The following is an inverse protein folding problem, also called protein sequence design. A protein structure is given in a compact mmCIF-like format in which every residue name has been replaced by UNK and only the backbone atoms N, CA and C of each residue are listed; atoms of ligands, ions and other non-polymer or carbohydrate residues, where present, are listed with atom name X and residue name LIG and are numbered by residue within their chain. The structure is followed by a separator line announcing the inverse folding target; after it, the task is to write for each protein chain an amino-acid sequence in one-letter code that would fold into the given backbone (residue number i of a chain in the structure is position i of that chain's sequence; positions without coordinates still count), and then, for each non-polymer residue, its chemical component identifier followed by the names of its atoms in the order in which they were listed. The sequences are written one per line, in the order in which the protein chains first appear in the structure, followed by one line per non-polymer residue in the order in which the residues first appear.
data_IF_239935700764
#
_entry.id   IF_239935700764
#
_cell.length_a   1.000
_cell.length_b   1.000
_cell.length_c   1.000
_cell.angle_alpha   90.00
_cell.angle_beta   90.00
_cell.angle_gamma   90.00
#
_symmetry.space_group_name_H-M   'P 1'
#
loop_
_entity.id
_entity.type
_entity.pdbx_description
1 polymer ?
#
# COMPACT_ATOMS: atom_id res chain seq x y z
N UNK A 1 13.20 8.70 -23.14
CA UNK A 1 13.08 7.82 -24.28
C UNK A 1 11.86 7.33 -24.21
N UNK A 2 10.18 7.41 -24.84
CA UNK A 2 9.29 7.44 -24.70
C UNK A 2 8.96 5.69 -24.96
N UNK A 3 9.52 5.13 -25.99
CA UNK A 3 9.40 3.78 -26.07
C UNK A 3 9.96 2.89 -25.07
N UNK A 4 10.55 3.16 -24.19
CA UNK A 4 11.25 2.73 -23.05
C UNK A 4 10.24 2.95 -22.05
N UNK A 5 9.38 3.85 -21.97
CA UNK A 5 8.64 4.32 -20.84
C UNK A 5 7.46 3.42 -21.46
N UNK A 6 6.74 3.52 -22.73
CA UNK A 6 5.74 2.60 -22.91
C UNK A 6 5.68 1.05 -22.78
N UNK A 7 7.00 0.40 -22.91
CA UNK A 7 7.84 -0.88 -22.77
C UNK A 7 7.29 -1.41 -21.00
N UNK A 8 7.89 -0.47 -20.08
CA UNK A 8 7.45 -0.50 -18.89
C UNK A 8 6.34 0.27 -18.53
N UNK A 9 5.45 0.32 -19.11
CA UNK A 9 4.17 0.33 -18.54
C UNK A 9 3.10 -0.72 -19.17
N UNK A 10 3.45 -1.36 -20.28
CA UNK A 10 2.73 -2.20 -20.20
C UNK A 10 3.16 -3.89 -20.06
N UNK A 11 4.20 -4.12 -19.62
CA UNK A 11 4.88 -4.96 -18.98
C UNK A 11 3.97 -4.91 -17.45
N UNK A 12 4.37 -3.59 -16.83
CA UNK A 12 3.28 -3.43 -15.44
C UNK A 12 1.97 -3.76 -15.94
N UNK A 13 1.12 -3.16 -16.73
CA UNK A 13 -0.30 -3.55 -16.29
C UNK A 13 -0.19 -4.90 -17.14
N UNK A 14 0.24 -5.82 -17.78
CA UNK A 14 -0.04 -6.99 -18.08
C UNK A 14 0.30 -8.42 -16.91
N UNK A 15 1.65 -7.85 -15.85
CA UNK A 15 1.92 -8.37 -14.89
C UNK A 15 0.69 -8.17 -13.52
N UNK A 16 0.26 -6.53 -13.13
CA UNK A 16 -0.84 -6.39 -12.65
C UNK A 16 -2.69 -7.18 -13.30
N UNK A 17 -2.69 -7.34 -14.25
CA UNK A 17 -3.55 -7.91 -14.99
C UNK A 17 -3.33 -9.66 -14.67
N UNK A 18 -2.69 -10.34 -14.62
CA UNK A 18 -2.26 -12.06 -14.07
C UNK A 18 -2.38 -12.17 -12.59
N UNK A 19 -1.64 -10.86 -12.06
CA UNK A 19 -1.90 -11.13 -10.55
C UNK A 19 -3.66 -10.99 -9.70
N UNK A 20 -4.54 -10.64 -10.61
CA UNK A 20 -5.88 -10.45 -10.53
C UNK A 20 -6.31 -12.23 -9.90
N UNK A 21 -5.63 -12.80 -10.98
CA UNK A 21 -5.96 -14.33 -10.61
C UNK A 21 -4.90 -15.34 -10.58
N UNK A 22 -4.01 -14.88 -10.58
CA UNK A 22 -2.71 -15.75 -10.44
C UNK A 22 -1.93 -15.66 -9.27
N UNK A 23 -1.62 -16.42 -8.41
CA UNK A 23 0.28 -16.31 -7.36
C UNK A 23 1.01 -15.83 -8.08
N UNK A 24 2.04 -14.57 -7.75
CA UNK A 24 3.06 -14.44 -8.44
C UNK A 24 3.99 -15.47 -8.30
N UNK A 25 4.13 -16.53 -7.68
CA UNK A 25 5.09 -17.51 -8.04
C UNK A 25 5.11 -18.16 -9.32
N UNK A 26 3.58 -18.42 -9.75
CA UNK A 26 3.40 -19.36 -10.84
C UNK A 26 2.93 -17.91 -12.26
N UNK A 27 3.31 -17.55 -12.38
CA UNK A 27 3.26 -16.56 -12.92
C UNK A 27 4.85 -16.20 -13.94
N UNK A 28 5.03 -16.72 -15.39
CA UNK A 28 5.71 -16.57 -15.74
C UNK A 28 6.26 -15.38 -17.16
N UNK A 29 7.99 -14.85 -17.08
CA UNK A 29 8.08 -13.89 -18.36
C UNK A 29 7.15 -14.05 -19.41
N UNK A 30 7.22 -15.50 -19.52
CA UNK A 30 6.33 -15.94 -20.90
C UNK A 30 4.93 -15.46 -21.09
N UNK A 31 4.37 -15.55 -20.40
CA UNK A 31 2.68 -14.56 -20.09
C UNK A 31 2.77 -13.92 -20.01
N UNK A 32 3.43 -12.82 -19.10
CA UNK A 32 3.69 -11.59 -19.06
C UNK A 32 3.80 -10.70 -20.75
N UNK A 33 4.76 -11.45 -21.23
CA UNK A 33 5.66 -10.72 -22.46
C UNK A 33 4.48 -11.07 -23.46
N UNK A 34 3.95 -12.49 -23.60
CA UNK A 34 2.98 -12.76 -24.41
C UNK A 34 1.21 -11.53 -24.34
N UNK A 35 1.10 -11.15 -22.93
CA UNK A 35 -0.16 -9.97 -22.77
C UNK A 35 0.62 -9.07 -23.03
N UNK A 36 1.57 -8.20 -22.77
CA UNK A 36 2.13 -7.73 -23.25
C UNK A 36 2.60 -6.63 -24.74
N UNK A 37 2.16 -8.12 -25.54
CA UNK A 37 2.69 -7.96 -27.01
C UNK A 37 4.39 -7.63 -27.13
N UNK A 38 5.09 -8.09 -26.10
CA UNK A 38 6.80 -7.86 -26.00
C UNK A 38 7.45 -8.61 -26.15
N UNK A 39 8.64 -8.85 -26.63
CA UNK A 39 9.88 -9.78 -26.91
C UNK A 39 10.33 -10.06 -25.41
N UNK A 40 11.02 -11.07 -25.21
CA UNK A 40 11.44 -11.38 -24.02
C UNK A 40 12.99 -11.25 -23.79
N UNK A 41 13.80 -10.63 -25.23
CA UNK A 41 14.74 -10.03 -24.80
C UNK A 41 14.66 -8.80 -24.81
N UNK A 42 13.49 -7.82 -24.62
CA UNK A 42 12.72 -6.73 -24.59
C UNK A 42 13.08 -6.71 -23.17
N UNK A 43 12.00 -7.66 -22.54
CA UNK A 43 11.74 -7.38 -20.84
C UNK A 43 12.78 -7.85 -19.94
N UNK A 44 13.80 -8.69 -20.38
CA UNK A 44 14.86 -8.73 -19.69
C UNK A 44 16.34 -7.55 -19.58
N UNK A 45 15.89 -6.65 -20.71
CA UNK A 45 16.71 -5.33 -20.37
C UNK A 45 16.15 -4.83 -19.81
N UNK A 46 14.90 -4.81 -19.20
CA UNK A 46 14.40 -4.20 -18.07
C UNK A 46 14.48 -4.59 -16.54
N UNK A 47 14.03 -6.29 -16.87
CA UNK A 47 13.75 -6.08 -15.44
C UNK A 47 14.18 -8.01 -15.77
N UNK A 48 15.49 -8.27 -14.80
CA UNK A 48 15.52 -9.83 -14.01
C UNK A 48 14.48 -10.89 -14.29
N UNK A 49 13.45 -10.94 -13.89
CA UNK A 49 12.41 -12.19 -13.41
C UNK A 49 10.97 -11.37 -13.17
N UNK A 50 10.04 -11.70 -12.95
CA UNK A 50 8.49 -11.21 -12.44
C UNK A 50 8.56 -10.51 -10.94
N UNK A 51 9.60 -10.86 -10.33
CA UNK A 51 9.36 -10.34 -9.26
C UNK A 51 10.31 -9.02 -8.75
N UNK A 52 11.28 -8.94 -9.51
CA UNK A 52 11.45 -8.10 -9.67
C UNK A 52 10.66 -6.58 -10.54
N UNK A 53 10.01 -7.45 -11.65
CA UNK A 53 9.34 -6.40 -12.05
C UNK A 53 7.90 -5.73 -11.12
N UNK A 54 7.67 -6.98 -9.97
CA UNK A 54 6.90 -6.49 -8.95
C UNK A 54 7.35 -5.77 -8.16
N UNK A 55 8.33 -5.68 -7.61
CA UNK A 55 9.16 -4.63 -6.91
C UNK A 55 9.25 -3.48 -7.26
N UNK A 56 9.61 -3.38 -8.62
CA UNK A 56 9.32 -1.95 -9.05
C UNK A 56 7.91 -1.67 -8.94
N UNK A 57 6.67 -2.62 -9.53
CA UNK A 57 5.16 -1.86 -9.58
C UNK A 57 5.22 -1.02 -8.01
N UNK A 58 5.32 -1.99 -6.89
CA UNK A 58 5.45 -1.80 -5.40
C UNK A 58 6.21 -0.66 -5.15
N UNK A 59 7.36 -0.31 -5.05
CA UNK A 59 8.45 1.05 -5.02
C UNK A 59 7.63 2.16 -5.73
N UNK A 60 7.58 2.04 -6.80
CA UNK A 60 7.17 3.14 -7.75
C UNK A 60 5.51 3.66 -6.81
N UNK A 61 4.57 3.24 -6.74
CA UNK A 61 3.44 3.11 -5.67
C UNK A 61 3.80 3.53 -3.99
N UNK A 62 4.49 3.37 -3.64
CA UNK A 62 5.13 3.47 -2.47
C UNK A 62 5.67 5.36 -2.77
N UNK A 63 6.48 4.99 -3.41
CA UNK A 63 6.60 6.46 -3.49
C UNK A 63 6.01 7.38 -3.71
N UNK A 64 4.98 7.13 -4.76
CA UNK A 64 3.61 7.99 -5.01
C UNK A 64 3.38 8.35 -3.56
N UNK A 65 2.74 7.62 -3.19
CA UNK A 65 2.31 7.60 -1.65
C UNK A 65 2.57 8.68 -0.82
N UNK A 66 4.24 8.20 -0.74
CA UNK A 66 4.91 8.87 0.07
C UNK A 66 5.14 10.61 0.10
N UNK A 67 5.30 10.79 -1.54
CA UNK A 67 4.94 11.99 -1.79
C UNK A 67 3.57 12.29 -1.83
N UNK A 68 2.22 11.67 -2.43
CA UNK A 68 1.41 12.58 -1.94
C UNK A 68 1.34 12.65 -0.43
N UNK A 69 1.49 12.16 1.05
CA UNK A 69 1.38 12.27 2.24
C UNK A 69 2.30 13.91 2.25
N UNK A 70 3.70 14.14 1.70
CA UNK A 70 4.16 15.02 1.73
C UNK A 70 3.66 16.58 0.94
N UNK A 71 2.52 16.62 0.60
CA UNK A 71 2.31 17.59 0.36
C UNK A 71 1.43 18.63 0.70
N UNK A 72 1.46 17.72 2.19
CA UNK A 72 0.18 18.18 3.63
C UNK A 72 1.05 18.21 4.38
N UNK A 73 0.66 19.61 5.29
CA UNK A 73 1.65 19.91 6.45
C UNK A 73 0.47 18.59 7.93
N UNK A 74 1.45 18.43 8.48
CA UNK A 74 0.71 17.34 9.80
C UNK A 74 0.93 18.17 11.43
N UNK A 75 1.50 19.13 11.68
CA UNK A 75 1.50 19.51 12.68
C UNK A 75 0.63 19.36 14.14
N UNK A 76 -0.71 18.99 13.84
CA UNK A 76 -1.15 19.63 15.38
C UNK A 76 -2.02 18.27 15.11
N UNK A 77 -2.82 18.38 16.86
CA UNK A 77 -3.64 16.80 16.70
C UNK A 77 -4.82 16.55 16.48
N UNK A 78 -5.63 17.53 15.52
CA UNK A 78 -6.51 17.31 14.51
C UNK A 78 -6.47 16.62 13.21
N UNK A 79 -4.93 16.56 13.13
CA UNK A 79 -4.22 16.19 11.75
C UNK A 79 -4.21 14.83 12.27
N UNK A 80 -4.23 13.80 12.97
CA UNK A 80 -4.12 12.43 12.91
C UNK A 80 -5.68 12.07 12.07
N UNK A 81 -6.89 12.52 12.18
CA UNK A 81 -7.64 12.55 11.25
C UNK A 81 -7.90 13.03 9.90
N UNK A 82 -7.32 13.79 9.54
CA UNK A 82 -6.95 14.10 8.43
C UNK A 82 -5.73 13.61 7.84
N UNK A 83 -4.69 13.43 8.34
CA UNK A 83 -3.70 12.47 7.48
C UNK A 83 -4.15 10.76 7.16
N UNK A 84 -4.81 10.24 8.26
CA UNK A 84 -5.26 8.92 8.22
C UNK A 84 -6.38 8.89 7.17
N UNK A 85 -7.31 10.50 6.68
CA UNK A 85 -8.49 10.18 5.86
C UNK A 85 -7.23 10.73 4.01
N UNK A 86 -6.39 11.13 4.23
CA UNK A 86 -5.61 11.53 2.99
C UNK A 86 -5.11 10.28 2.59
N UNK A 87 -4.88 8.93 3.43
CA UNK A 87 -3.98 7.91 3.39
C UNK A 87 -5.23 7.06 2.82
N UNK A 88 -6.03 7.18 3.59
CA UNK A 88 -7.57 6.39 2.50
C UNK A 88 -7.80 6.69 1.26
N UNK A 89 -7.94 8.11 1.18
CA UNK A 89 -8.00 8.57 0.00
C UNK A 89 -7.35 8.19 -1.36
N UNK A 90 -6.06 8.21 -0.81
CA UNK A 90 -4.96 7.66 -1.86
C UNK A 90 -5.42 6.08 -2.15
N UNK A 91 -5.24 5.28 -0.82
CA UNK A 91 -5.49 4.07 -1.05
C UNK A 91 -7.08 3.83 -2.39
N UNK A 92 -7.96 4.88 -2.20
CA UNK A 92 -9.18 4.73 -2.95
C UNK A 92 -9.06 5.19 -4.61
N UNK A 93 -8.29 6.34 -4.47
CA UNK A 93 -8.07 6.62 -5.83
C UNK A 93 -6.79 5.65 -6.65
N UNK A 94 -6.21 4.53 -5.71
CA UNK A 94 -5.67 3.54 -6.34
C UNK A 94 -5.88 2.57 -6.36
N UNK A 95 -7.31 2.23 -6.22
CA UNK A 95 -7.90 0.58 -5.72
C UNK A 95 -7.09 -0.31 -6.50
N UNK A 96 -7.49 -0.87 -7.50
CA UNK A 96 -7.39 -1.49 -8.40
C UNK A 96 -6.09 -1.89 -8.20
N UNK A 97 -4.91 -1.24 -8.53
CA UNK A 97 -3.78 -1.54 -7.77
C UNK A 97 -3.48 -1.80 -6.10
N UNK A 98 -3.88 -1.25 -5.34
CA UNK A 98 -3.88 -1.61 -3.83
C UNK A 98 -4.34 -2.70 -3.54
N UNK A 99 -5.47 -3.07 -4.12
CA UNK A 99 -6.62 -4.31 -3.99
C UNK A 99 -5.52 -5.49 -4.31
N UNK A 100 -5.34 -5.36 -5.55
CA UNK A 100 -4.21 -6.79 -6.35
C UNK A 100 -2.73 -6.93 -5.85
N UNK A 101 -2.01 -5.54 -5.50
CA UNK A 101 -0.77 -5.84 -4.26
C UNK A 101 -1.30 -6.27 -2.89
N UNK A 102 -2.51 -5.96 -2.20
CA UNK A 102 -2.89 -6.62 -1.04
C UNK A 102 -3.55 -7.90 -1.07
N UNK A 103 -3.63 -8.42 -2.17
CA UNK A 103 -4.14 -9.73 -1.96
C UNK A 103 -3.23 -11.24 -1.65
N UNK A 104 -3.44 -12.05 -1.41
CA UNK A 104 -2.81 -13.43 -1.36
C UNK A 104 -2.15 -14.00 -2.74
N UNK A 105 -2.62 -13.10 -3.61
CA UNK A 105 -1.32 -13.73 -4.97
C UNK A 105 -0.35 -13.06 -4.93
N UNK A 106 0.13 -11.51 -4.84
CA UNK A 106 0.93 -10.91 -4.14
C UNK A 106 1.75 -11.47 -3.45
N UNK A 107 2.93 -11.16 -3.46
CA UNK A 107 4.00 -11.35 -2.38
C UNK A 107 3.46 -10.59 -1.29
N UNK A 108 3.50 -10.47 0.35
CA UNK A 108 3.46 -10.03 1.33
C UNK A 108 4.46 -8.34 1.44
N UNK A 109 5.09 -7.97 0.11
CA UNK A 109 5.98 -7.30 0.65
C UNK A 109 5.41 -6.25 0.75
N UNK A 110 4.76 -5.74 -0.16
CA UNK A 110 3.58 -4.73 -0.41
C UNK A 110 3.18 -3.80 1.44
N UNK A 111 2.26 -5.01 1.17
CA UNK A 111 1.87 -4.48 2.48
C UNK A 111 2.92 -4.33 3.72
N UNK A 112 4.03 -5.08 3.87
CA UNK A 112 5.32 -4.66 4.98
C UNK A 112 6.18 -3.62 4.18
N UNK A 113 5.96 -2.79 3.28
CA UNK A 113 6.02 -1.64 2.88
C UNK A 113 5.13 -0.73 3.16
N UNK A 114 3.76 -1.30 3.38
CA UNK A 114 2.71 -0.32 3.84
C UNK A 114 2.46 0.14 5.23
N UNK A 115 2.86 -0.89 5.54
CA UNK A 115 3.54 -1.19 7.22
C UNK A 115 4.30 -0.31 8.04
N UNK A 116 5.13 -0.18 6.96
CA UNK A 116 6.16 0.56 7.53
C UNK A 116 6.10 2.46 7.69
N UNK A 117 5.14 2.63 5.83
CA UNK A 117 5.09 4.27 5.97
C UNK A 117 4.16 4.14 7.05
N UNK A 118 3.30 3.33 7.42
CA UNK A 118 1.97 3.56 8.56
C UNK A 118 2.31 3.63 9.87
N UNK A 119 3.17 3.02 9.84
CA UNK A 119 4.16 3.24 11.51
C UNK A 119 4.58 4.49 11.56
N UNK A 120 5.63 4.83 10.26
CA UNK A 120 6.38 6.48 10.47
C UNK A 120 5.40 7.03 10.67
N UNK A 121 4.48 7.21 10.33
CA UNK A 121 3.66 8.48 10.29
C UNK A 121 2.50 7.94 12.13
N UNK A 122 2.13 6.96 11.88
CA UNK A 122 1.73 6.56 13.97
C UNK A 122 2.76 6.91 15.26
N UNK A 123 3.97 6.67 14.82
CA UNK A 123 4.51 6.65 15.85
C UNK A 123 5.18 8.02 16.36
N UNK A 124 5.42 8.68 15.07
CA UNK A 124 5.62 9.96 15.09
C UNK A 124 4.67 11.13 16.22
N UNK A 125 3.13 10.88 16.11
CA UNK A 125 2.41 11.29 17.24
C UNK A 125 2.11 10.57 18.60
N UNK A 126 2.28 9.23 18.43
CA UNK A 126 2.17 8.70 19.71
C UNK A 126 2.60 8.41 20.84
N UNK A 127 4.04 8.75 20.35
CA UNK A 127 5.10 8.78 21.39
C UNK A 127 5.28 9.27 22.06
N UNK A 128 4.23 10.74 21.48
CA UNK A 128 4.55 12.20 22.36
C UNK A 128 3.78 11.93 23.57
N UNK A 129 3.02 11.23 23.13
CA UNK A 129 1.68 11.40 23.97
C UNK A 129 1.64 10.24 25.52
N UNK A 130 1.95 9.07 24.56
CA UNK A 130 2.56 7.99 25.90
C UNK A 130 4.02 8.05 26.88
N UNK A 131 3.79 8.49 28.31
CA UNK A 131 5.36 8.27 28.23
C UNK A 131 5.45 6.93 28.99
N UNK A 132 4.53 6.20 28.46
CA UNK A 132 4.62 4.27 28.64
C UNK A 132 5.88 3.74 28.53
N UNK A 133 6.04 2.67 29.23
CA UNK A 133 7.18 1.49 28.88
C UNK A 133 7.51 1.32 27.41
N UNK A 134 8.21 1.24 26.82
CA UNK A 134 9.07 0.92 25.47
C UNK A 134 8.49 -0.28 24.80
N UNK A 135 8.44 -1.29 25.85
CA UNK A 135 7.48 -2.73 25.28
C UNK A 135 6.23 -2.81 25.01
N UNK A 136 5.48 -2.41 25.88
CA UNK A 136 3.77 -2.23 25.55
C UNK A 136 3.50 -1.37 23.89
N UNK A 137 4.85 0.07 23.81
CA UNK A 137 4.15 0.74 22.83
C UNK A 137 4.46 -0.11 21.55
N UNK A 138 5.62 -1.06 21.59
CA UNK A 138 5.91 -2.04 20.52
C UNK A 138 4.36 -3.07 19.70
N UNK A 139 4.17 -3.46 20.94
CA UNK A 139 2.60 -4.28 20.75
C UNK A 139 1.29 -3.22 20.47
N UNK A 140 0.95 -2.31 21.19
CA UNK A 140 0.41 -1.42 20.86
C UNK A 140 0.78 -0.80 18.94
N UNK A 141 1.31 -0.43 19.03
CA UNK A 141 1.88 0.13 17.71
C UNK A 141 1.76 -1.33 16.50
N UNK A 142 2.05 -2.32 17.11
CA UNK A 142 1.61 -3.42 15.78
C UNK A 142 0.37 -4.02 15.78
N UNK A 143 -0.55 -3.49 17.21
CA UNK A 143 -2.12 -4.12 16.62
C UNK A 143 -2.74 -3.08 15.95
N UNK A 144 -2.66 -1.70 16.10
CA UNK A 144 -3.17 -0.74 15.43
C UNK A 144 -3.16 -0.70 13.76
N UNK A 145 -1.41 -0.58 13.80
CA UNK A 145 -0.64 -0.53 12.29
C UNK A 145 -1.81 -1.79 11.99
N UNK A 146 -1.46 -2.85 12.22
CA UNK A 146 -1.93 -4.67 11.83
C UNK A 146 -3.78 -4.38 11.67
N UNK A 147 -4.06 -3.73 12.81
CA UNK A 147 -6.14 -3.62 12.36
C UNK A 147 -5.99 -2.78 11.43
N UNK A 148 -5.50 -1.28 10.94
CA UNK A 148 -5.48 -0.56 10.34
C UNK A 148 -5.89 -1.26 8.77
N UNK A 149 -4.80 -1.97 8.53
CA UNK A 149 -4.25 -2.24 7.30
C UNK A 149 -5.35 -3.65 6.99
N UNK A 150 -5.60 -4.40 7.91
CA UNK A 150 -6.46 -5.30 7.78
C UNK A 150 -8.05 -4.63 7.48
N UNK A 151 -8.35 -3.78 8.17
CA UNK A 151 -9.99 -2.74 7.93
C UNK A 151 -9.59 -2.24 6.52
N UNK A 152 -8.92 -1.65 6.26
CA UNK A 152 -8.46 -0.94 4.57
C UNK A 152 -8.68 -2.04 3.89
N UNK A 153 -8.04 -3.48 4.08
CA UNK A 153 -8.28 -4.44 3.06
C UNK A 153 -9.54 -5.07 2.78
N UNK A 154 -10.40 -5.20 4.00
CA UNK A 154 -11.78 -5.34 3.87
C UNK A 154 -12.55 -3.76 3.33
N UNK A 155 -12.31 -2.98 3.60
CA UNK A 155 -13.35 -2.24 2.80
C UNK A 155 -12.88 -1.70 1.45
N UNK A 156 -11.45 -1.93 1.09
CA UNK A 156 -11.11 -2.18 -0.60
C UNK A 156 -11.77 -3.57 -1.35
N UNK A 157 -12.09 -4.13 -0.43
CA UNK A 157 -12.72 -5.67 -1.44
C UNK A 157 -14.10 -5.30 -1.39
N UNK A 158 -15.04 -4.59 0.13
CA UNK A 158 -16.26 -4.40 -0.36
C UNK A 158 -17.01 -3.21 -1.60
N UNK A 159 -15.55 -3.13 -1.93
CA UNK A 159 -16.09 -1.64 -3.19
C UNK A 159 -16.29 0.06 -2.70
N UNK A 160 -15.51 0.18 -1.64
CA UNK A 160 -15.62 1.21 -0.13
C UNK A 160 -17.16 1.46 -0.56
N UNK A 161 -17.51 0.64 0.11
CA UNK A 161 -19.24 1.48 0.91
C UNK A 161 -18.93 2.51 1.81
N UNK A 162 -17.74 3.09 1.90
CA UNK A 162 -18.33 4.29 3.09
C UNK A 162 -17.26 5.15 2.43
N UNK A 163 -17.48 6.34 2.88
CA UNK A 163 -16.11 7.63 1.94
C UNK A 163 -14.78 7.39 3.37
N UNK A 164 -13.95 7.57 2.48
CA UNK A 164 -12.45 8.11 2.89
C UNK A 164 -12.26 8.31 4.36
N UNK A 165 -13.74 9.66 4.57
CA UNK A 165 -13.88 10.15 5.86
C UNK A 165 -14.18 9.12 6.84
N UNK A 166 -15.23 8.95 6.88
CA UNK A 166 -15.88 7.63 7.15
C UNK A 166 -15.04 6.75 7.54
N UNK A 167 -14.09 5.91 7.04
CA UNK A 167 -13.13 5.35 7.22
C UNK A 167 -11.73 5.79 8.16
N UNK A 168 -12.02 6.51 8.16
CA UNK A 168 -10.64 7.70 8.77
C UNK A 168 -11.14 7.70 10.27
N UNK A 169 -12.74 8.02 10.50
CA UNK A 169 -13.22 8.39 11.47
C UNK A 169 -13.63 6.91 12.45
N UNK A 170 -13.78 6.05 12.22
CA UNK A 170 -13.54 4.36 12.45
C UNK A 170 -12.48 4.32 12.52
N UNK A 171 -11.42 4.12 12.41
CA UNK A 171 -10.17 3.99 12.12
C UNK A 171 -9.57 4.54 13.53
N UNK A 172 -9.68 6.04 13.90
CA UNK A 172 -9.09 6.73 14.66
C UNK A 172 -10.17 6.83 15.83
N UNK A 173 -11.85 6.22 15.79
CA UNK A 173 -12.57 5.78 16.78
C UNK A 173 -12.13 4.88 17.37
N UNK A 174 -11.29 3.55 16.62
CA UNK A 174 -10.65 2.06 17.77
C UNK A 174 -9.40 2.60 18.37
N UNK A 175 -8.80 3.36 17.81
CA UNK A 175 -7.27 3.95 18.41
C UNK A 175 -7.79 4.28 19.39
N UNK A 176 -8.42 5.67 19.43
CA UNK A 176 -8.84 6.16 20.70
C UNK A 176 -9.39 5.36 21.72
N UNK A 177 -10.44 4.89 21.38
CA UNK A 177 -11.09 4.13 22.38
C UNK A 177 -10.04 2.94 23.41
N UNK A 178 -9.68 1.95 22.18
CA UNK A 178 -8.57 1.06 22.85
C UNK A 178 -7.58 1.37 23.16
N UNK A 179 -7.03 2.32 23.33
CA UNK A 179 -5.87 3.34 24.61
C UNK A 179 -6.16 4.26 25.81
N UNK A 180 -7.62 4.87 26.02
CA UNK A 180 -8.01 5.01 27.14
C UNK A 180 -8.17 4.10 28.45
N UNK A 181 -7.07 4.07 29.05
CA UNK A 181 -7.32 3.87 30.31
C UNK A 181 -7.62 4.89 31.25
#
# INVERSE_FOLDING_TARGET
DRRKKYTRMVLKDSLMKLLKDKQISTITVKEICELADINRSTFYAHYSDQFDLLKQIEEELIEDLKMYLSTYNFEKEEEALQMTEKLIEYFASNQDKCQTLLSENSDSSFEKKVRLVARRFIMNKWVEVSQHDQDISEYVSTFIVSGSIQVLKVWLNKGMDKTPKEMAEIIISLITRGTER
#
